data_IF_409637111437
#
_entry.id   IF_409637111437
#
_cell.length_a   1.000
_cell.length_b   1.000
_cell.length_c   1.000
_cell.angle_alpha   90.00
_cell.angle_beta   90.00
_cell.angle_gamma   90.00
#
_symmetry.space_group_name_H-M   'P 1'
#
loop_
_entity.id
_entity.type
_entity.pdbx_description
1 polymer ?
#
# COMPACT_ATOMS: atom_id res chain seq x y z
N UNK A 1 6.17 -13.35 -31.57
CA UNK A 1 6.02 -12.14 -30.55
C UNK A 1 4.77 -12.02 -30.02
N UNK A 2 3.72 -12.74 -29.83
CA UNK A 2 2.84 -12.54 -29.30
C UNK A 2 2.44 -12.55 -27.72
N UNK A 3 3.69 -13.76 -27.68
CA UNK A 3 3.76 -14.20 -25.86
C UNK A 3 4.38 -12.91 -25.35
N UNK A 4 5.50 -12.40 -25.97
CA UNK A 4 6.26 -11.42 -25.66
C UNK A 4 5.91 -10.37 -25.14
N UNK A 5 5.10 -9.85 -25.80
CA UNK A 5 3.79 -8.74 -25.44
C UNK A 5 2.85 -9.16 -24.30
N UNK A 6 2.24 -10.37 -24.39
CA UNK A 6 1.06 -10.93 -23.00
C UNK A 6 2.53 -11.04 -21.80
N UNK A 7 3.64 -11.24 -21.87
CA UNK A 7 4.29 -11.31 -20.58
C UNK A 7 4.93 -9.71 -20.38
N UNK A 8 5.06 -8.78 -21.13
CA UNK A 8 4.83 -7.32 -20.58
C UNK A 8 4.03 -6.79 -20.24
N UNK A 9 2.73 -7.01 -20.57
CA UNK A 9 1.72 -6.29 -20.03
C UNK A 9 1.26 -7.03 -19.06
N UNK A 10 1.58 -8.53 -18.44
CA UNK A 10 0.97 -8.98 -17.35
C UNK A 10 2.60 -8.36 -16.07
N UNK A 11 3.51 -8.22 -16.72
CA UNK A 11 4.78 -7.85 -15.74
C UNK A 11 4.00 -6.40 -15.66
N UNK A 12 3.28 -5.54 -16.05
CA UNK A 12 2.93 -4.26 -15.80
C UNK A 12 1.67 -4.30 -15.13
N UNK A 13 0.87 -4.82 -15.37
CA UNK A 13 -0.23 -4.95 -14.56
C UNK A 13 0.04 -5.52 -13.16
N UNK A 14 0.49 -6.60 -13.01
CA UNK A 14 1.25 -6.72 -11.38
C UNK A 14 2.02 -5.80 -11.06
N UNK A 15 2.64 -4.91 -11.14
CA UNK A 15 3.54 -3.80 -10.59
C UNK A 15 2.58 -2.43 -10.24
N UNK A 16 1.96 -2.45 -11.45
CA UNK A 16 0.92 -1.37 -11.13
C UNK A 16 -0.18 -1.51 -9.98
N UNK A 17 -0.32 -3.31 -10.15
CA UNK A 17 -1.77 -3.50 -9.11
C UNK A 17 -0.94 -3.58 -7.74
N UNK A 18 0.45 -4.09 -7.82
CA UNK A 18 1.26 -3.88 -6.61
C UNK A 18 1.69 -2.56 -6.01
N UNK A 19 1.90 -1.27 -6.91
CA UNK A 19 2.13 -0.08 -6.74
C UNK A 19 0.40 0.49 -5.97
N UNK A 20 -0.82 0.71 -6.29
CA UNK A 20 -2.10 0.71 -6.51
C UNK A 20 -2.09 0.07 -5.18
N UNK A 21 -2.16 -1.16 -4.77
CA UNK A 21 -2.45 -2.06 -3.28
C UNK A 21 -1.50 -1.74 -2.36
N UNK A 22 -0.47 -1.41 -2.50
CA UNK A 22 0.57 -0.84 -1.73
C UNK A 22 0.32 0.65 -1.10
N UNK A 23 0.20 1.87 -2.20
CA UNK A 23 -0.41 2.97 -1.92
C UNK A 23 -1.80 2.81 -1.18
N UNK A 24 -2.80 1.88 -1.67
CA UNK A 24 -4.19 2.10 -0.85
C UNK A 24 -3.65 1.58 0.49
N UNK A 25 -3.03 0.74 0.89
CA UNK A 25 -2.65 0.38 2.21
C UNK A 25 -2.39 1.62 3.14
N UNK A 26 -1.23 1.98 2.64
CA UNK A 26 -0.64 3.45 3.21
C UNK A 26 -1.51 4.36 3.66
N UNK A 27 -2.24 4.72 2.51
CA UNK A 27 -3.67 5.62 2.60
C UNK A 27 -4.53 5.61 3.67
N UNK A 28 -4.98 4.18 3.68
CA UNK A 28 -5.67 3.43 4.39
C UNK A 28 -5.23 3.49 6.26
N UNK A 29 -3.78 3.64 6.00
CA UNK A 29 -2.89 2.96 7.42
C UNK A 29 -2.80 4.27 8.13
N UNK A 30 -2.71 5.81 7.11
CA UNK A 30 -2.66 6.96 8.00
C UNK A 30 -4.08 7.65 8.07
N UNK A 31 -5.17 7.29 7.41
CA UNK A 31 -6.40 7.50 7.32
C UNK A 31 -7.26 6.72 8.95
N UNK A 32 -6.71 5.42 9.39
CA UNK A 32 -6.78 5.19 10.68
C UNK A 32 -6.46 5.89 11.46
N UNK A 33 -5.01 5.90 11.50
CA UNK A 33 -4.16 6.56 11.85
C UNK A 33 -4.82 8.46 12.77
N UNK A 34 -5.15 8.46 11.72
CA UNK A 34 -5.71 10.34 11.99
C UNK A 34 -6.84 10.03 12.77
N UNK A 35 -7.59 9.02 12.45
CA UNK A 35 -9.18 9.12 12.96
C UNK A 35 -8.77 8.78 14.85
N UNK A 36 -8.27 7.55 14.62
CA UNK A 36 -7.77 7.56 16.24
C UNK A 36 -7.19 8.24 17.16
N UNK A 37 -6.54 9.29 16.41
CA UNK A 37 -5.60 10.15 17.56
C UNK A 37 -6.28 11.50 17.11
N UNK A 38 -7.66 12.29 17.76
CA UNK A 38 -8.10 13.53 18.42
C UNK A 38 -6.76 14.44 18.12
N UNK A 39 -6.11 14.07 18.80
CA UNK A 39 -5.12 15.12 19.27
C UNK A 39 -4.21 16.06 18.10
N UNK A 40 -4.40 14.06 16.72
CA UNK A 40 -3.69 15.10 15.39
C UNK A 40 -4.83 16.01 14.52
N UNK A 41 -6.29 15.94 15.02
CA UNK A 41 -7.45 16.55 14.50
C UNK A 41 -7.45 18.36 15.09
N UNK A 42 -7.06 18.46 16.14
CA UNK A 42 -7.00 19.91 17.30
C UNK A 42 -6.04 20.04 17.75
N UNK A 43 -4.65 20.01 17.12
CA UNK A 43 -3.60 20.31 17.68
C UNK A 43 -3.26 21.55 18.63
N UNK A 44 -3.10 21.38 19.83
CA UNK A 44 -2.92 22.14 20.58
C UNK A 44 -1.89 22.86 20.48
N UNK A 45 -1.74 24.69 20.74
CA UNK A 45 -0.97 25.83 20.66
C UNK A 45 0.38 25.40 20.95
N UNK A 46 0.87 23.85 20.66
CA UNK A 46 2.55 23.92 21.51
C UNK A 46 3.56 24.79 20.44
N UNK A 47 4.54 24.32 20.85
CA UNK A 47 5.59 24.91 20.09
C UNK A 47 6.05 23.69 19.22
N UNK A 48 6.60 23.94 17.95
CA UNK A 48 6.96 23.03 16.56
C UNK A 48 7.28 21.72 16.93
N UNK A 49 8.58 21.75 17.91
CA UNK A 49 9.41 20.19 18.38
C UNK A 49 8.08 20.01 19.38
N UNK A 50 7.57 19.89 19.94
CA UNK A 50 6.33 19.64 21.29
C UNK A 50 5.10 18.90 19.77
N UNK A 51 5.02 19.09 18.45
CA UNK A 51 3.88 18.82 17.63
C UNK A 51 4.53 17.68 16.65
N UNK A 52 6.11 17.85 16.66
CA UNK A 52 6.39 16.65 16.07
C UNK A 52 6.49 15.34 16.94
N UNK A 53 6.71 15.53 17.94
CA UNK A 53 6.54 14.73 19.16
C UNK A 53 5.99 14.04 19.45
N UNK A 54 4.91 14.61 19.46
CA UNK A 54 3.44 14.09 19.41
C UNK A 54 2.52 13.16 18.28
N UNK A 55 3.15 13.84 17.11
CA UNK A 55 3.11 12.95 15.74
C UNK A 55 4.13 11.45 15.92
N UNK A 56 5.15 11.50 16.04
CA UNK A 56 5.75 10.20 16.42
C UNK A 56 5.61 9.95 17.82
N UNK A 57 4.96 9.99 18.79
CA UNK A 57 4.74 9.39 20.11
C UNK A 57 3.41 8.34 19.35
N UNK A 58 2.40 9.59 19.10
CA UNK A 58 1.10 8.63 18.11
C UNK A 58 1.17 7.48 17.01
N UNK A 59 2.22 7.89 16.44
CA UNK A 59 2.61 6.45 15.31
C UNK A 59 3.31 5.77 15.82
N UNK A 60 4.19 5.50 16.79
CA UNK A 60 4.82 4.32 17.45
C UNK A 60 3.94 3.71 18.11
N UNK A 61 3.08 4.71 18.55
CA UNK A 61 1.61 3.72 19.62
C UNK A 61 0.92 3.06 18.44
N UNK A 62 0.88 3.58 17.62
CA UNK A 62 -0.01 3.04 16.63
C UNK A 62 0.22 2.00 15.48
N UNK A 63 1.61 1.79 15.91
CA UNK A 63 2.38 0.71 15.51
C UNK A 63 2.21 -0.52 16.04
N UNK A 64 2.32 -0.25 17.34
CA UNK A 64 2.54 -1.16 18.75
C UNK A 64 1.29 -1.86 18.82
N UNK A 65 -0.12 -1.24 19.21
CA UNK A 65 -0.90 -1.60 18.91
C UNK A 65 -1.75 -2.52 17.91
N UNK A 66 -1.17 -2.22 16.50
CA UNK A 66 -1.40 -3.46 15.45
C UNK A 66 -0.19 -4.16 15.01
N UNK A 67 0.75 -4.28 15.93
CA UNK A 67 1.38 -5.94 16.08
C UNK A 67 1.30 -6.81 17.46
N UNK A 68 0.68 -5.88 18.97
CA UNK A 68 0.27 -6.38 19.29
C UNK A 68 -0.91 -6.87 20.04
N UNK A 69 -2.20 -6.11 19.71
CA UNK A 69 -3.85 -6.28 19.78
C UNK A 69 -3.75 -7.67 19.17
N UNK A 70 -4.92 -8.57 19.68
CA UNK A 70 -5.69 -9.63 18.99
C UNK A 70 -6.41 -9.26 18.09
N UNK A 71 -7.28 -7.63 18.33
CA UNK A 71 -8.57 -7.26 17.68
C UNK A 71 -8.08 -5.74 17.38
N UNK A 72 -7.70 -5.11 16.42
CA UNK A 72 -7.65 -3.94 16.10
C UNK A 72 -8.57 -3.34 15.54
N UNK A 73 -9.96 -2.62 16.44
CA UNK A 73 -11.27 -2.57 16.23
C UNK A 73 -11.44 -1.33 15.00
N UNK A 74 -10.33 -0.61 14.96
CA UNK A 74 -10.35 0.46 14.17
C UNK A 74 -9.49 0.03 12.85
N UNK A 75 -8.94 -0.67 12.73
CA UNK A 75 -8.80 -1.15 11.20
C UNK A 75 -8.86 -2.87 11.05
N UNK A 76 -10.21 -3.41 11.68
CA UNK A 76 -10.59 -4.39 11.55
C UNK A 76 -11.65 -4.74 10.51
N UNK A 77 -12.50 -3.23 9.90
CA UNK A 77 -13.02 -3.15 8.66
C UNK A 77 -12.28 -3.34 7.25
N UNK A 78 -10.39 -2.99 7.25
CA UNK A 78 -10.15 -2.76 6.18
C UNK A 78 -8.99 -4.40 6.58
N UNK A 79 -9.32 -5.19 7.44
CA UNK A 79 -8.26 -6.44 7.29
C UNK A 79 -8.97 -7.68 6.66
N UNK A 80 -10.29 -7.26 6.50
CA UNK A 80 -11.51 -8.65 5.50
C UNK A 80 -11.00 -7.97 4.18
N UNK A 81 -10.14 -7.05 3.56
CA UNK A 81 -10.60 -6.07 2.20
C UNK A 81 -9.36 -6.76 2.00
N UNK A 82 -8.15 -7.30 2.17
CA UNK A 82 -6.79 -7.46 1.62
C UNK A 82 -6.71 -9.12 0.81
N UNK A 83 -7.81 -9.90 0.63
CA UNK A 83 -7.57 -11.08 0.07
C UNK A 83 -8.54 -11.32 -1.21
N UNK A 84 -8.45 -10.43 -2.06
CA UNK A 84 -9.17 -10.67 -3.77
C UNK A 84 -8.14 -10.18 -3.93
N UNK A 85 -6.53 -10.56 -4.44
CA UNK A 85 -6.07 -10.87 -5.69
C UNK A 85 -6.61 -11.90 -6.43
N UNK A 86 -7.05 -11.13 -8.11
CA UNK A 86 -7.59 -11.89 -8.68
C UNK A 86 -6.57 -12.89 -8.73
N UNK A 87 -7.38 -14.21 -8.39
CA UNK A 87 -6.73 -15.30 -8.87
C UNK A 87 -6.18 -15.32 -10.48
N UNK A 88 -5.49 -15.99 -11.12
CA UNK A 88 -5.17 -15.77 -11.67
C UNK A 88 -5.64 -16.45 -13.34
N UNK A 89 -6.92 -16.92 -13.03
CA UNK A 89 -8.05 -17.91 -13.69
C UNK A 89 -9.00 -16.81 -13.96
N UNK A 90 -9.27 -15.61 -14.21
CA UNK A 90 -10.19 -14.66 -14.54
C UNK A 90 -9.47 -13.26 -15.25
N UNK A 91 -9.25 -13.64 -16.60
CA UNK A 91 -9.10 -12.49 -17.49
C UNK A 91 -9.76 -12.61 -18.81
N UNK A 92 -11.00 -12.56 -19.15
CA UNK A 92 -11.66 -12.05 -20.55
C UNK A 92 -12.44 -11.76 -20.10
N UNK A 93 -11.99 -10.38 -20.44
CA UNK A 93 -12.26 -8.80 -20.88
C UNK A 93 -12.34 -7.25 -20.56
N UNK A 94 -11.61 -6.38 -20.73
CA UNK A 94 -11.66 -5.25 -20.94
C UNK A 94 -10.16 -4.52 -21.62
N UNK A 95 -10.45 -4.35 -22.33
CA UNK A 95 -8.88 -3.97 -22.92
C UNK A 95 -9.40 -2.20 -23.45
N UNK A 96 -8.23 -1.50 -23.86
CA UNK A 96 -8.29 0.04 -24.20
C UNK A 96 -8.58 0.70 -22.90
N UNK A 97 -7.60 1.38 -22.16
CA UNK A 97 -6.48 2.95 -23.20
C UNK A 97 -5.56 3.26 -22.12
N UNK A 98 -4.74 3.97 -23.04
CA UNK A 98 -3.94 4.40 -22.35
C UNK A 98 -2.13 3.67 -21.89
N UNK A 99 -1.59 3.47 -22.44
CA UNK A 99 0.08 3.36 -22.07
C UNK A 99 0.78 3.61 -23.48
N UNK A 100 1.06 5.02 -23.23
CA UNK A 100 2.61 5.38 -24.55
C UNK A 100 3.40 6.49 -22.99
N UNK A 101 4.60 5.21 -23.25
CA UNK A 101 5.80 5.52 -22.51
C UNK A 101 6.39 5.95 -21.48
N UNK A 102 7.17 5.02 -20.66
CA UNK A 102 8.13 4.79 -19.53
C UNK A 102 9.04 3.84 -20.09
N UNK A 103 10.34 4.68 -20.72
CA UNK A 103 11.65 3.57 -20.98
C UNK A 103 11.66 2.55 -19.84
N UNK A 104 12.31 1.13 -20.00
CA UNK A 104 12.79 0.35 -18.99
C UNK A 104 13.97 0.51 -18.34
N UNK A 105 14.00 1.23 -17.17
CA UNK A 105 15.52 0.94 -16.28
C UNK A 105 15.42 -0.35 -15.47
N UNK A 106 15.78 -1.91 -16.11
CA UNK A 106 15.83 -2.75 -16.18
C UNK A 106 16.37 -3.15 -14.92
N UNK A 107 17.11 -2.22 -13.80
CA UNK A 107 17.59 -2.00 -12.62
C UNK A 107 16.99 -1.89 -11.24
N UNK A 108 16.46 -1.07 -11.76
CA UNK A 108 15.00 -0.42 -10.73
C UNK A 108 13.89 -1.28 -11.15
N UNK A 109 13.38 -1.98 -12.01
CA UNK A 109 12.46 -3.08 -12.30
C UNK A 109 12.94 -4.48 -11.69
N UNK A 110 14.32 -4.87 -11.41
CA UNK A 110 15.06 -5.94 -10.02
C UNK A 110 14.65 -5.72 -9.07
N UNK A 111 14.82 -4.69 -8.26
CA UNK A 111 15.03 -3.58 -7.10
C UNK A 111 13.20 -4.16 -6.67
N UNK A 112 12.59 -3.35 -7.61
CA UNK A 112 11.08 -3.37 -7.52
C UNK A 112 10.44 -4.37 -7.23
N UNK A 113 10.88 -5.49 -8.03
CA UNK A 113 10.56 -6.96 -8.34
C UNK A 113 10.60 -7.87 -6.39
N UNK A 114 12.40 -7.39 -6.05
CA UNK A 114 12.95 -7.94 -4.96
C UNK A 114 11.77 -7.55 -3.96
N UNK A 115 11.24 -6.27 -3.68
CA UNK A 115 10.68 -5.49 -2.67
C UNK A 115 9.24 -6.50 -2.35
N UNK A 116 8.56 -6.24 -3.76
CA UNK A 116 7.40 -7.17 -3.76
C UNK A 116 7.20 -8.61 -3.31
N UNK A 117 8.07 -9.14 -3.98
CA UNK A 117 8.35 -10.86 -3.77
C UNK A 117 9.13 -10.72 -1.76
N UNK A 118 9.35 -9.89 -1.08
CA UNK A 118 9.83 -10.06 -0.26
C UNK A 118 8.38 -9.72 1.48
N UNK A 119 7.59 -8.78 0.26
CA UNK A 119 6.15 -8.03 1.22
C UNK A 119 4.99 -9.55 0.85
N UNK A 120 5.59 -10.24 -0.12
CA UNK A 120 4.28 -11.26 -0.30
C UNK A 120 4.83 -12.84 0.87
N UNK A 121 5.99 -12.80 0.97
CA UNK A 121 5.96 -13.90 1.77
C UNK A 121 6.21 -13.91 3.65
N UNK A 122 5.49 -12.74 4.15
CA UNK A 122 5.16 -12.37 5.33
C UNK A 122 3.41 -12.35 5.75
#
# INVERSE_FOLDING_TARGET
MHNGLIYMLTHLLRFDHAHSSLRCTIERTFGVWKNRWKILHHMPRFPFTKQVKIVIASMVLHNFIRVNADIDQEFKPYDDNDDKLPSDDEEENATQDVYEKRRPNHEMDKERDSIATLLMLR
#
